data_IF_877307185482
#
_entry.id   IF_877307185482
#
_cell.length_a   1.000
_cell.length_b   1.000
_cell.length_c   1.000
_cell.angle_alpha   90.00
_cell.angle_beta   90.00
_cell.angle_gamma   90.00
#
_symmetry.space_group_name_H-M   'P 1'
#
loop_
_entity.id
_entity.type
_entity.pdbx_description
1 polymer ?
#
# COMPACT_ATOMS: atom_id res chain seq x y z
N UNK A 1 0.61 9.77 -10.39
CA UNK A 1 1.14 10.56 -10.93
C UNK A 1 0.02 11.48 -11.36
N UNK A 2 -0.48 12.36 -11.39
CA UNK A 2 -1.41 13.34 -11.91
C UNK A 2 -1.10 13.25 -13.50
N UNK A 3 -2.27 12.59 -14.25
CA UNK A 3 -2.31 12.07 -15.54
C UNK A 3 -2.69 13.53 -15.99
N UNK A 4 -1.39 14.48 -15.95
CA UNK A 4 -1.92 15.71 -16.80
C UNK A 4 -0.77 16.59 -17.03
N UNK A 5 -1.25 17.28 -18.24
CA UNK A 5 -0.75 18.61 -18.81
C UNK A 5 -1.59 19.10 -17.67
N UNK A 6 -0.27 19.87 -16.86
CA UNK A 6 -0.86 21.23 -16.34
C UNK A 6 -1.10 22.45 -16.93
N UNK A 7 -1.66 22.91 -17.73
CA UNK A 7 -1.94 23.91 -18.20
C UNK A 7 -2.79 24.75 -17.75
N UNK A 8 -2.06 25.93 -17.21
CA UNK A 8 -3.55 26.89 -16.23
C UNK A 8 -4.20 27.47 -17.55
N UNK A 9 -5.34 27.81 -17.42
CA UNK A 9 -6.42 28.31 -18.34
C UNK A 9 -7.05 29.27 -17.57
N UNK A 10 -7.67 30.33 -18.16
CA UNK A 10 -8.89 31.09 -17.59
C UNK A 10 -10.33 31.38 -18.08
N UNK A 11 -10.96 30.87 -16.97
CA UNK A 11 -12.35 30.12 -17.01
C UNK A 11 -13.50 31.56 -16.16
N UNK A 12 -14.66 32.05 -16.91
CA UNK A 12 -15.84 32.54 -16.61
C UNK A 12 -15.54 32.74 -15.02
N UNK A 13 -15.91 31.52 -14.84
CA UNK A 13 -16.69 31.10 -13.06
C UNK A 13 -15.24 30.47 -12.18
N UNK A 14 -15.26 31.42 -11.24
CA UNK A 14 -14.44 29.96 -10.45
C UNK A 14 -14.12 28.63 -10.14
N UNK A 15 -13.24 27.77 -9.74
CA UNK A 15 -13.20 26.39 -10.00
C UNK A 15 -14.26 26.07 -8.67
N UNK A 16 -14.38 26.77 -7.77
CA UNK A 16 -15.50 26.01 -6.25
C UNK A 16 -16.80 26.44 -6.81
N UNK A 17 -17.18 27.28 -8.09
CA UNK A 17 -18.77 27.43 -8.32
C UNK A 17 -19.04 26.41 -9.51
N UNK A 18 -18.00 25.70 -9.89
CA UNK A 18 -18.24 24.90 -11.17
C UNK A 18 -18.45 23.52 -10.14
N UNK A 19 -17.35 23.05 -8.97
CA UNK A 19 -17.64 22.14 -8.76
C UNK A 19 -18.61 22.54 -8.23
N UNK A 20 -19.32 23.46 -7.12
CA UNK A 20 -20.47 23.04 -6.59
C UNK A 20 -21.75 23.05 -7.52
N UNK A 21 -22.14 23.62 -9.02
CA UNK A 21 -22.84 23.12 -10.21
C UNK A 21 -22.55 22.16 -10.66
N UNK A 22 -21.20 21.00 -10.62
CA UNK A 22 -21.15 19.46 -11.04
C UNK A 22 -21.77 19.48 -10.10
N UNK A 23 -21.61 18.98 -8.72
CA UNK A 23 -22.02 18.37 -7.51
C UNK A 23 -23.70 18.65 -7.83
N UNK A 24 -24.18 19.65 -7.84
CA UNK A 24 -26.08 19.71 -7.86
C UNK A 24 -26.05 19.01 -9.01
N UNK A 25 -25.77 18.86 -10.32
CA UNK A 25 -26.27 17.75 -11.46
C UNK A 25 -25.94 16.65 -10.80
N UNK A 26 -25.10 16.50 -10.27
CA UNK A 26 -25.06 14.78 -9.77
C UNK A 26 -26.40 14.16 -8.82
N UNK A 27 -26.36 15.17 -7.83
CA UNK A 27 -27.10 14.84 -6.65
C UNK A 27 -28.69 15.08 -7.40
N UNK A 28 -28.91 15.65 -8.70
CA UNK A 28 -30.23 15.54 -9.63
C UNK A 28 -29.94 14.54 -10.63
N UNK A 29 -28.89 13.09 -10.86
CA UNK A 29 -29.41 12.31 -11.70
C UNK A 29 -29.41 13.20 -13.25
N UNK A 30 -28.48 14.19 -13.63
CA UNK A 30 -28.30 15.19 -14.28
C UNK A 30 -26.59 14.67 -14.96
N UNK A 31 -26.74 14.42 -16.47
CA UNK A 31 -25.22 14.23 -17.17
C UNK A 31 -24.66 15.20 -16.92
N UNK A 32 -23.24 15.57 -16.09
CA UNK A 32 -22.01 15.82 -16.14
C UNK A 32 -20.63 15.05 -16.18
N UNK A 33 -20.13 15.99 -16.92
CA UNK A 33 -18.63 15.83 -16.83
C UNK A 33 -17.57 16.51 -15.78
N UNK A 34 -16.57 15.75 -15.93
CA UNK A 34 -15.58 16.14 -14.61
C UNK A 34 -14.30 17.44 -15.54
N UNK A 35 -13.63 17.79 -15.24
CA UNK A 35 -13.23 18.83 -15.77
C UNK A 35 -12.02 18.16 -16.45
N UNK A 36 -11.75 17.06 -15.41
CA UNK A 36 -10.67 16.23 -15.46
C UNK A 36 -10.76 14.80 -16.28
N UNK A 37 -10.43 14.41 -16.91
CA UNK A 37 -10.40 12.58 -17.12
C UNK A 37 -10.21 11.98 -16.21
N UNK A 38 -11.21 10.95 -15.31
CA UNK A 38 -10.75 10.50 -14.27
C UNK A 38 -9.95 9.16 -14.54
N UNK A 39 -8.55 9.17 -13.92
CA UNK A 39 -7.75 8.04 -14.33
C UNK A 39 -8.82 6.57 -14.40
N UNK A 40 -8.03 5.81 -15.62
CA UNK A 40 -8.20 4.84 -15.98
C UNK A 40 -6.91 3.81 -15.28
N UNK A 41 -7.55 2.54 -14.89
CA UNK A 41 -6.79 1.70 -13.99
C UNK A 41 -6.89 0.07 -15.22
N UNK A 42 -5.88 -0.05 -14.95
CA UNK A 42 -6.18 -1.80 -15.45
C UNK A 42 -6.53 -2.55 -14.30
N UNK A 43 -7.76 -3.47 -14.91
CA UNK A 43 -8.56 -4.14 -13.80
C UNK A 43 -7.96 -5.86 -14.24
N UNK A 44 -7.69 -5.71 -12.84
CA UNK A 44 -6.65 -7.28 -12.13
C UNK A 44 -7.77 -7.98 -12.08
N UNK A 45 -8.29 -9.27 -12.42
CA UNK A 45 -9.40 -10.24 -11.95
C UNK A 45 -8.55 -10.74 -10.21
N UNK A 46 -9.80 -10.84 -9.67
CA UNK A 46 -9.45 -11.17 -8.51
C UNK A 46 -8.77 -12.33 -8.39
N UNK A 47 -7.85 -12.64 -7.49
CA UNK A 47 -7.45 -14.69 -7.33
C UNK A 47 -8.42 -15.55 -7.07
N UNK A 48 -8.29 -16.68 -6.72
CA UNK A 48 -9.68 -17.44 -6.23
C UNK A 48 -9.90 -17.21 -5.11
N UNK A 49 -10.86 -17.41 -4.13
CA UNK A 49 -11.39 -17.33 -2.77
C UNK A 49 -10.37 -18.73 -2.23
N UNK A 50 -9.28 -17.94 -1.03
CA UNK A 50 -8.92 -19.07 -0.16
C UNK A 50 -10.32 -20.17 0.90
N UNK A 51 -10.72 -21.31 0.42
CA UNK A 51 -11.41 -22.45 1.03
C UNK A 51 -11.40 -22.51 2.41
N UNK A 52 -10.14 -21.92 2.77
CA UNK A 52 -9.45 -23.04 4.51
C UNK A 52 -8.39 -21.66 4.86
N UNK A 53 -8.85 -20.96 5.47
CA UNK A 53 -7.30 -20.15 6.03
C UNK A 53 -7.14 -20.39 6.68
N UNK A 54 -7.17 -21.68 7.70
CA UNK A 54 -6.60 -22.47 8.77
C UNK A 54 -5.62 -23.45 8.56
N UNK A 55 -4.92 -22.97 6.71
CA UNK A 55 -4.11 -23.95 6.23
C UNK A 55 -3.37 -23.01 5.07
N UNK A 56 -3.93 -22.11 5.73
CA UNK A 56 -3.39 -20.82 4.04
C UNK A 56 -2.14 -20.38 4.85
N UNK A 57 -0.88 -20.08 4.07
CA UNK A 57 0.50 -19.23 3.90
C UNK A 57 -0.03 -17.96 3.34
N UNK A 58 0.06 -17.33 4.67
CA UNK A 58 -0.10 -15.81 4.24
C UNK A 58 1.16 -14.57 4.53
N UNK A 59 1.44 -13.98 3.63
CA UNK A 59 2.96 -12.98 3.84
C UNK A 59 1.86 -11.42 3.68
N UNK A 60 2.92 -10.62 4.37
CA UNK A 60 2.71 -9.17 4.45
C UNK A 60 3.24 -8.56 3.71
N UNK A 61 2.55 -7.43 2.66
CA UNK A 61 3.41 -6.67 2.01
C UNK A 61 2.88 -5.09 2.03
N UNK A 62 3.58 -4.31 2.19
CA UNK A 62 3.01 -2.53 2.40
C UNK A 62 3.99 -1.74 1.55
N UNK A 63 2.86 -0.51 1.50
CA UNK A 63 3.88 0.72 0.55
C UNK A 63 3.88 1.76 2.05
N UNK A 64 3.48 1.23 2.87
CA UNK A 64 3.35 1.65 3.88
C UNK A 64 4.97 2.36 4.63
N UNK A 65 6.17 1.61 3.86
CA UNK A 65 7.21 1.72 4.70
C UNK A 65 7.93 1.70 5.77
N UNK A 66 7.61 0.54 6.27
CA UNK A 66 7.92 -0.34 7.68
C UNK A 66 9.43 -0.79 7.30
N UNK A 67 10.52 -0.09 7.83
CA UNK A 67 11.56 -0.78 7.86
C UNK A 67 12.41 -1.02 9.21
N UNK A 68 13.59 -2.08 9.28
CA UNK A 68 13.93 -2.46 10.31
C UNK A 68 15.11 -0.49 10.70
N UNK A 69 14.74 -0.57 11.85
CA UNK A 69 15.61 0.61 12.68
C UNK A 69 16.79 0.64 12.32
N UNK A 70 16.73 2.35 11.77
CA UNK A 70 17.80 2.96 11.34
C UNK A 70 17.99 2.42 9.44
N UNK A 71 17.10 2.07 9.27
CA UNK A 71 16.69 1.94 7.76
C UNK A 71 17.60 1.56 6.77
N UNK A 72 18.75 0.44 7.32
CA UNK A 72 19.46 -0.27 6.81
C UNK A 72 19.64 -0.13 5.34
N UNK A 73 18.81 -0.55 4.53
CA UNK A 73 18.53 -0.63 2.80
C UNK A 73 18.54 0.88 2.19
N UNK A 74 18.24 1.88 3.04
CA UNK A 74 18.14 3.60 2.87
C UNK A 74 16.65 3.62 2.06
N UNK A 75 15.54 2.82 2.20
CA UNK A 75 14.39 3.02 1.41
C UNK A 75 13.77 4.64 1.68
N UNK A 76 13.78 5.24 0.33
CA UNK A 76 13.47 6.53 0.33
C UNK A 76 12.34 6.90 0.93
N UNK A 77 11.76 8.24 1.28
CA UNK A 77 10.78 8.47 2.28
C UNK A 77 9.63 8.67 1.12
N UNK A 78 10.36 9.31 -0.67
CA UNK A 78 8.86 9.02 -1.09
C UNK A 78 9.55 9.25 -2.53
N UNK A 79 9.44 8.51 -3.85
CA UNK A 79 9.27 8.17 -4.75
C UNK A 79 10.22 6.62 -5.07
N UNK A 80 9.83 5.93 -4.12
CA UNK A 80 11.09 4.65 -4.02
C UNK A 80 11.49 4.05 -5.05
N UNK A 81 12.38 3.95 -5.13
CA UNK A 81 13.52 3.27 -6.39
C UNK A 81 13.88 1.80 -6.07
N UNK A 82 13.36 1.27 -4.85
CA UNK A 82 13.64 -0.21 -4.64
C UNK A 82 12.66 -0.67 -3.20
N UNK A 83 12.32 -1.86 -3.29
CA UNK A 83 12.07 -2.16 -1.98
C UNK A 83 12.93 -2.98 -0.99
N UNK A 84 12.18 -3.26 -0.10
CA UNK A 84 12.65 -3.93 0.95
C UNK A 84 12.21 -5.35 1.44
N UNK A 85 12.81 -6.09 2.02
CA UNK A 85 12.46 -7.61 2.37
C UNK A 85 13.24 -7.72 3.53
N UNK A 86 12.61 -8.22 4.53
CA UNK A 86 13.10 -8.33 5.57
C UNK A 86 12.45 -9.96 6.15
N UNK A 87 13.71 -10.35 6.66
CA UNK A 87 12.77 -11.40 7.96
C UNK A 87 12.02 -11.08 9.04
N UNK A 88 11.17 -11.70 9.07
CA UNK A 88 10.34 -11.86 10.42
C UNK A 88 9.87 -13.18 11.15
N UNK A 89 10.73 -14.11 11.00
CA UNK A 89 10.73 -15.31 11.64
C UNK A 89 10.91 -15.41 13.08
N UNK A 90 10.08 -16.02 13.79
CA UNK A 90 9.81 -16.05 15.29
C UNK A 90 9.64 -14.48 16.11
N UNK A 91 9.65 -13.08 15.04
CA UNK A 91 9.47 -11.61 15.46
C UNK A 91 7.65 -11.67 16.03
N UNK A 92 7.45 -11.43 16.99
CA UNK A 92 6.01 -11.31 17.52
C UNK A 92 5.19 -10.02 17.38
N UNK A 93 6.03 -8.75 17.61
CA UNK A 93 5.82 -7.09 17.83
C UNK A 93 6.69 -6.50 16.86
N UNK A 94 6.48 -5.46 16.11
CA UNK A 94 7.40 -4.94 15.84
C UNK A 94 7.54 -3.13 16.54
N UNK A 95 8.19 -3.18 17.28
CA UNK A 95 8.55 -2.11 18.46
C UNK A 95 9.03 -1.46 18.01
N UNK A 96 9.32 0.46 18.52
CA UNK A 96 9.91 1.07 18.53
C UNK A 96 11.27 1.23 18.68
N UNK A 97 11.88 0.15 19.14
CA UNK A 97 13.39 0.22 19.23
C UNK A 97 13.75 -0.87 17.70
N UNK A 98 12.54 -1.49 17.24
CA UNK A 98 13.65 -2.94 16.06
C UNK A 98 13.04 -1.82 14.56
N UNK A 99 11.71 -1.24 14.54
CA UNK A 99 11.13 -1.01 13.28
C UNK A 99 10.74 0.76 13.47
N UNK A 100 10.93 0.86 11.87
CA UNK A 100 10.46 2.63 12.08
C UNK A 100 9.73 2.18 10.82
N UNK A 101 8.87 3.59 10.38
CA UNK A 101 8.51 3.87 9.29
C UNK A 101 9.76 5.12 8.37
N UNK A 102 9.99 4.44 7.33
CA UNK A 102 10.53 5.69 6.13
C UNK A 102 9.59 6.57 5.15
N UNK A 103 8.52 6.05 5.29
CA UNK A 103 7.60 6.79 4.74
C UNK A 103 7.37 8.36 4.94
N UNK A 104 7.16 9.24 4.03
CA UNK A 104 7.07 10.59 3.85
C UNK A 104 5.68 11.09 3.74
N UNK A 105 4.39 10.28 3.08
CA UNK A 105 3.10 10.67 3.16
C UNK A 105 2.38 10.94 4.33
N UNK A 106 2.63 10.46 5.14
CA UNK A 106 1.69 10.59 6.40
C UNK A 106 2.56 11.03 7.71
N UNK A 107 2.01 11.31 8.93
CA UNK A 107 2.87 11.61 10.05
C UNK A 107 3.36 10.30 10.45
N UNK A 108 4.66 10.15 11.31
CA UNK A 108 5.11 9.00 11.59
C UNK A 108 5.04 8.86 13.17
N UNK A 109 4.67 9.59 13.64
CA UNK A 109 4.91 9.12 15.41
C UNK A 109 4.13 8.35 15.35
N UNK A 110 3.03 7.79 15.28
CA UNK A 110 2.19 6.82 15.68
C UNK A 110 3.15 5.88 15.19
N UNK A 111 3.17 5.58 13.95
CA UNK A 111 3.77 3.94 13.36
C UNK A 111 5.09 3.86 13.70
N UNK A 112 6.22 4.89 14.25
CA UNK A 112 7.13 4.63 14.97
C UNK A 112 6.95 4.08 16.19
N UNK A 113 6.21 4.93 16.90
CA UNK A 113 5.53 4.46 18.28
C UNK A 113 5.15 2.73 18.47
N UNK A 114 4.69 2.36 17.31
CA UNK A 114 4.56 0.77 17.05
C UNK A 114 4.17 0.64 15.84
N UNK A 115 5.11 -0.23 14.79
CA UNK A 115 4.87 -0.25 13.74
C UNK A 115 4.12 -0.95 13.15
N UNK A 116 3.14 -2.11 14.00
CA UNK A 116 2.09 -3.02 14.10
C UNK A 116 1.22 -1.97 13.26
N UNK A 117 1.06 -1.14 13.73
CA UNK A 117 -0.23 0.39 12.63
C UNK A 117 -0.60 -0.49 11.81
N UNK A 118 1.02 -0.13 10.80
CA UNK A 118 1.00 -0.07 9.58
C UNK A 118 1.04 -1.53 8.78
N UNK A 119 1.22 -2.43 9.57
CA UNK A 119 1.97 -3.84 9.39
C UNK A 119 2.10 -4.83 10.14
N UNK A 120 0.42 -5.31 10.87
CA UNK A 120 -0.28 -6.07 11.92
C UNK A 120 0.76 -7.64 12.21
N UNK A 121 2.11 -7.30 12.22
CA UNK A 121 2.92 -8.26 12.92
C UNK A 121 2.08 -9.27 14.03
N UNK A 122 2.34 -8.26 15.01
CA UNK A 122 1.27 -8.58 16.17
C UNK A 122 -0.24 -9.38 16.30
N UNK A 123 -1.07 -9.22 15.41
CA UNK A 123 -2.67 -9.62 15.45
C UNK A 123 -2.62 -10.66 14.43
N UNK A 124 -1.44 -10.95 13.21
CA UNK A 124 -1.26 -11.84 12.89
C UNK A 124 -0.71 -13.36 13.33
N UNK A 125 0.53 -12.75 14.26
CA UNK A 125 0.97 -14.20 15.30
C UNK A 125 -0.11 -14.36 16.54
N UNK A 126 -1.42 -13.58 16.52
CA UNK A 126 -2.39 -14.19 17.03
C UNK A 126 -3.21 -15.08 16.47
N UNK A 127 -3.66 -14.69 15.40
CA UNK A 127 -4.21 -15.51 14.82
C UNK A 127 -3.66 -16.50 13.91
N UNK A 128 -2.20 -16.96 14.09
CA UNK A 128 -1.23 -18.07 14.07
C UNK A 128 -2.06 -19.07 15.43
N UNK A 129 -1.68 -18.26 16.46
CA UNK A 129 -1.92 -19.38 17.63
C UNK A 129 -3.04 -19.37 17.87
N UNK A 130 -4.07 -18.75 16.99
CA UNK A 130 -5.43 -19.12 17.36
C UNK A 130 -5.71 -20.13 16.69
N UNK A 131 -5.35 -20.97 15.21
CA UNK A 131 -5.47 -21.45 14.04
C UNK A 131 -6.31 -21.06 13.61
N UNK A 132 -6.44 -19.36 13.04
CA UNK A 132 -7.24 -18.88 12.18
C UNK A 132 -6.66 -18.88 10.92
N UNK A 133 -5.36 -18.91 11.05
CA UNK A 133 -4.31 -18.98 10.04
C UNK A 133 -3.30 -20.03 9.78
N UNK A 134 -3.09 -20.92 8.62
CA UNK A 134 -2.00 -21.70 8.75
C UNK A 134 -0.29 -21.40 9.14
N UNK A 135 -0.29 -20.54 8.17
CA UNK A 135 1.22 -20.27 8.51
C UNK A 135 1.50 -18.71 8.14
N UNK A 136 2.71 -18.28 8.65
CA UNK A 136 2.87 -16.52 7.90
C UNK A 136 4.30 -16.91 7.20
N UNK A 137 4.45 -16.58 6.32
CA UNK A 137 5.44 -16.06 5.49
C UNK A 137 6.95 -15.90 6.23
N UNK A 138 7.85 -16.35 6.48
CA UNK A 138 9.33 -15.54 6.70
C UNK A 138 9.88 -14.19 6.46
N UNK A 139 9.36 -13.54 5.44
CA UNK A 139 9.90 -12.16 5.07
C UNK A 139 8.74 -11.22 4.55
N UNK A 140 8.54 -10.64 5.37
CA UNK A 140 7.42 -8.86 4.65
C UNK A 140 8.38 -8.81 3.53
N UNK A 141 7.38 -8.19 2.76
CA UNK A 141 8.03 -6.99 1.62
C UNK A 141 7.65 -5.76 1.67
N UNK A 142 8.48 -4.39 1.64
CA UNK A 142 7.79 -2.82 2.18
C UNK A 142 8.83 -2.44 1.03
N UNK A 143 7.54 -1.44 0.27
CA UNK A 143 8.10 0.08 -0.21
C UNK A 143 7.29 1.21 0.32
N UNK A 144 7.56 2.47 -0.28
CA UNK A 144 6.72 3.53 -0.19
C UNK A 144 6.30 4.23 -1.00
N UNK A 145 4.99 4.24 -1.12
CA UNK A 145 3.72 4.23 -2.20
C UNK A 145 3.76 5.95 -2.17
N UNK A 146 3.81 7.02 -1.97
CA UNK A 146 4.41 8.44 -1.96
C UNK A 146 5.06 8.72 -3.12
N UNK A 147 4.84 9.16 -3.83
CA UNK A 147 5.42 9.62 -4.94
C UNK A 147 5.77 9.13 -6.36
N UNK A 148 5.93 7.43 -5.86
CA UNK A 148 6.63 6.29 -6.12
C UNK A 148 5.91 6.34 -7.97
N UNK A 149 6.80 6.00 -8.48
CA UNK A 149 5.99 5.78 -9.98
C UNK A 149 5.36 4.65 -10.21
N UNK A 150 4.19 3.99 -11.29
CA UNK A 150 3.74 3.29 -11.83
C UNK A 150 4.57 2.26 -12.17
N UNK A 151 5.54 2.95 -13.07
CA UNK A 151 6.48 1.62 -14.11
C UNK A 151 7.09 1.02 -12.82
N UNK A 152 7.55 1.54 -11.54
CA UNK A 152 8.72 1.18 -10.75
C UNK A 152 7.54 0.64 -9.34
N UNK A 153 6.33 0.83 -9.08
CA UNK A 153 5.54 -0.49 -8.17
C UNK A 153 5.17 -1.48 -9.08
N UNK A 154 4.89 -1.72 -10.67
CA UNK A 154 5.00 -2.84 -11.40
C UNK A 154 6.05 -3.57 -11.24
N UNK A 155 7.41 -2.68 -11.57
CA UNK A 155 8.30 -4.27 -11.34
C UNK A 155 8.44 -4.60 -10.15
N UNK A 156 8.20 -3.71 -8.89
CA UNK A 156 8.20 -5.00 -7.52
C UNK A 156 7.29 -5.72 -7.33
N UNK A 157 6.40 -5.17 -7.61
CA UNK A 157 4.77 -5.52 -7.42
C UNK A 157 5.17 -7.33 -8.47
N UNK A 158 5.56 -7.44 -9.40
CA UNK A 158 5.92 -8.66 -10.19
C UNK A 158 7.00 -9.36 -9.58
N UNK A 159 8.40 -8.72 -8.74
CA UNK A 159 9.18 -9.36 -8.18
C UNK A 159 9.07 -10.05 -6.62
N UNK A 160 8.09 -9.32 -6.51
CA UNK A 160 7.16 -9.89 -5.07
C UNK A 160 6.84 -10.97 -5.34
N UNK A 161 5.58 -10.54 -6.05
CA UNK A 161 4.69 -11.63 -6.51
C UNK A 161 5.03 -13.12 -7.36
N UNK A 162 6.40 -12.88 -7.79
CA UNK A 162 6.99 -14.04 -8.07
C UNK A 162 7.74 -14.80 -6.99
N UNK A 163 8.03 -14.38 -6.09
CA UNK A 163 8.76 -14.94 -4.73
C UNK A 163 7.95 -15.45 -4.03
N UNK A 164 6.78 -15.06 -3.86
CA UNK A 164 5.15 -15.16 -2.89
C UNK A 164 4.77 -16.66 -4.05
N UNK A 165 5.04 -16.54 -5.23
CA UNK A 165 4.30 -17.32 -5.96
C UNK A 165 5.47 -18.69 -5.68
N UNK A 166 6.60 -18.92 -5.78
CA UNK A 166 7.64 -19.57 -5.84
C UNK A 166 7.80 -20.28 -4.35
N UNK A 167 7.22 -19.59 -3.10
CA UNK A 167 7.01 -20.35 -1.88
C UNK A 167 5.74 -20.48 -1.44
N UNK A 168 5.15 -20.58 -2.28
CA UNK A 168 3.58 -21.15 -2.06
C UNK A 168 3.14 -20.33 -1.21
N UNK A 169 2.95 -18.79 -1.60
CA UNK A 169 2.57 -18.19 -0.55
C UNK A 169 0.74 -18.08 -1.09
N UNK A 170 -0.69 -18.51 -0.30
CA UNK A 170 -1.61 -18.36 -0.92
C UNK A 170 -2.57 -16.76 -1.02
N UNK A 171 -2.11 -16.16 0.69
CA UNK A 171 -2.25 -14.89 0.42
C UNK A 171 -1.09 -13.94 1.32
#
# INVERSE_FOLDING_TARGET
MPNGIRVNFFEDKVGAQRAVEMLIKKLNDKPFETEYPMPSFDRVAPGEAIKDLSKAKIALVTSGGIVPKGNPDHIESSSASKYGQYDIEGVTDLTEETYETAHGGYDPVYANQDADRVLPVDIINEFLKEGKIGSLHKYFYTTVGNGTAVASALKYAKEIGQKLVDDHVDA
#
